data_IF_702192889528
#
_entry.id   IF_702192889528
#
_cell.length_a   1.000
_cell.length_b   1.000
_cell.length_c   1.000
_cell.angle_alpha   90.00
_cell.angle_beta   90.00
_cell.angle_gamma   90.00
#
_symmetry.space_group_name_H-M   'P 1'
#
loop_
_entity.id
_entity.type
_entity.pdbx_description
1 polymer ?
#
# COMPACT_ATOMS: atom_id res chain seq x y z
N UNK A 1 -26.92 23.60 32.00
CA UNK A 1 -26.96 23.05 30.79
C UNK A 1 -25.35 22.75 30.76
N UNK A 2 -25.46 21.56 30.35
CA UNK A 2 -23.88 20.88 30.45
C UNK A 2 -23.25 20.87 28.64
N UNK A 3 -22.12 21.29 29.02
CA UNK A 3 -21.37 21.38 27.48
C UNK A 3 -20.53 20.18 27.20
N UNK A 4 -21.74 19.16 26.46
CA UNK A 4 -20.50 17.91 25.65
C UNK A 4 -19.54 18.46 25.01
N UNK A 5 -18.53 17.97 25.92
CA UNK A 5 -17.49 17.91 24.86
C UNK A 5 -17.19 16.90 23.70
N UNK A 6 -17.27 17.13 22.32
CA UNK A 6 -17.14 16.78 21.24
C UNK A 6 -15.82 16.56 21.51
N UNK A 7 -15.32 14.80 21.43
CA UNK A 7 -14.36 14.46 21.23
C UNK A 7 -13.87 14.26 19.72
N UNK A 8 -12.96 15.36 19.22
CA UNK A 8 -12.90 15.12 17.53
C UNK A 8 -11.18 14.55 18.22
N UNK A 9 -12.20 13.29 17.59
CA UNK A 9 -10.90 12.30 17.33
C UNK A 9 -10.42 12.61 15.68
N UNK A 10 -9.11 12.68 15.63
CA UNK A 10 -8.56 12.72 14.16
C UNK A 10 -9.07 11.63 13.02
N UNK A 11 -9.33 11.92 11.87
CA UNK A 11 -10.07 11.37 11.25
C UNK A 11 -9.63 9.94 11.13
N UNK A 12 -9.74 8.73 10.71
CA UNK A 12 -8.80 7.91 10.71
C UNK A 12 -8.51 7.81 9.21
N UNK A 13 -7.12 7.76 8.57
CA UNK A 13 -6.58 7.52 7.77
C UNK A 13 -7.63 6.65 6.11
N UNK A 14 -7.72 7.38 5.38
CA UNK A 14 -8.38 6.80 4.07
C UNK A 14 -7.92 6.25 3.14
N UNK A 15 -7.74 4.87 2.70
CA UNK A 15 -7.11 4.41 1.41
C UNK A 15 -8.30 5.14 0.44
N UNK A 16 -7.14 5.71 -0.50
CA UNK A 16 -7.83 6.40 -2.17
C UNK A 16 -8.63 5.89 -2.55
N UNK A 17 -9.97 6.09 -3.04
CA UNK A 17 -10.92 5.59 -4.46
C UNK A 17 -10.82 4.52 -5.60
N UNK A 18 -9.53 5.54 -6.01
CA UNK A 18 -8.91 5.70 -7.05
C UNK A 18 -7.83 4.15 -7.12
N UNK A 19 -7.44 3.80 -5.75
CA UNK A 19 -7.03 1.88 -5.79
C UNK A 19 -7.78 1.16 -5.91
N UNK A 20 -7.27 0.09 -6.61
CA UNK A 20 -8.20 -1.36 -6.89
C UNK A 20 -9.12 -1.59 -5.61
N UNK A 21 -10.35 -2.25 -5.61
CA UNK A 21 -10.64 -2.28 -4.18
C UNK A 21 -10.30 -3.29 -3.06
N UNK A 22 -9.72 -4.51 -3.92
CA UNK A 22 -8.90 -5.63 -2.72
C UNK A 22 -7.40 -5.06 -2.31
N UNK A 23 -7.16 -4.32 -3.50
CA UNK A 23 -5.98 -3.63 -2.79
C UNK A 23 -6.02 -2.24 -1.82
N UNK A 24 -7.07 -1.88 -1.72
CA UNK A 24 -7.71 -0.65 -1.13
C UNK A 24 -8.03 -1.26 0.00
N UNK A 25 -8.89 -2.47 0.05
CA UNK A 25 -9.47 -3.01 1.41
C UNK A 25 -7.62 -3.41 2.10
N UNK A 26 -6.96 -3.88 2.12
CA UNK A 26 -5.79 -4.25 2.34
C UNK A 26 -5.35 -2.87 3.44
N UNK A 27 -4.47 -2.06 2.09
CA UNK A 27 -4.16 -0.44 2.64
C UNK A 27 -4.90 -0.07 3.96
N UNK A 28 -6.62 -0.39 3.86
CA UNK A 28 -7.29 0.82 4.62
C UNK A 28 -7.18 -0.39 6.07
N UNK A 29 -6.72 -1.65 6.00
CA UNK A 29 -6.63 -2.63 7.04
C UNK A 29 -5.53 -2.46 8.40
N UNK A 30 -4.65 -1.86 6.86
CA UNK A 30 -3.46 -1.71 7.27
C UNK A 30 -2.83 -0.35 8.05
N UNK A 31 -3.93 0.47 7.59
CA UNK A 31 -4.29 1.81 8.57
C UNK A 31 -4.64 1.35 10.20
N UNK A 32 -6.08 0.81 9.93
CA UNK A 32 -6.73 0.30 11.31
C UNK A 32 -5.80 -0.63 12.41
N UNK A 33 -4.65 -1.25 11.49
CA UNK A 33 -4.58 -2.42 12.80
C UNK A 33 -3.22 -1.63 12.84
N UNK A 34 -2.47 -0.45 13.06
CA UNK A 34 -1.49 0.28 13.12
C UNK A 34 -0.59 -0.09 14.83
N UNK A 35 -2.11 -0.07 15.40
CA UNK A 35 -2.11 -0.78 17.02
C UNK A 35 -1.28 -2.00 16.94
N UNK A 36 -1.40 -2.62 16.04
CA UNK A 36 -0.74 -4.34 15.96
C UNK A 36 0.00 -4.18 14.99
N UNK A 37 1.56 -4.08 15.18
CA UNK A 37 2.33 -3.58 14.37
C UNK A 37 2.98 -5.33 13.33
N UNK A 38 2.37 -6.40 13.78
CA UNK A 38 2.31 -7.48 13.24
C UNK A 38 1.45 -7.83 12.03
N UNK A 39 0.17 -7.26 12.48
CA UNK A 39 -0.62 -7.23 11.40
C UNK A 39 -0.90 -6.03 10.41
N UNK A 40 -0.85 -4.58 10.95
CA UNK A 40 -0.25 -4.09 9.71
C UNK A 40 0.79 -4.17 8.77
N UNK A 41 1.95 -4.66 8.82
CA UNK A 41 2.82 -5.46 8.33
C UNK A 41 2.47 -6.49 7.41
N UNK A 42 1.59 -7.10 7.89
CA UNK A 42 0.70 -8.58 6.96
C UNK A 42 0.13 -7.82 6.24
N UNK A 43 -0.60 -6.81 6.48
CA UNK A 43 -1.84 -5.74 5.58
C UNK A 43 -0.94 -5.39 4.57
N UNK A 44 0.05 -4.25 5.01
CA UNK A 44 0.88 -3.40 3.85
C UNK A 44 1.36 -4.88 3.00
N UNK A 45 1.90 -5.46 3.15
CA UNK A 45 2.52 -6.52 2.41
C UNK A 45 1.33 -7.17 1.04
N UNK A 46 0.18 -7.62 1.71
CA UNK A 46 -0.55 -7.66 0.79
C UNK A 46 -1.69 -6.86 -0.16
N UNK A 47 -1.60 -5.80 0.33
CA UNK A 47 -1.82 -4.79 -0.34
C UNK A 47 -0.91 -4.33 -1.65
N UNK A 48 0.49 -4.52 -1.08
CA UNK A 48 1.24 -4.51 -2.10
C UNK A 48 1.05 -5.55 -3.54
N UNK A 49 1.08 -6.67 -2.62
CA UNK A 49 0.79 -7.80 -3.93
C UNK A 49 -0.17 -7.74 -4.74
N UNK A 50 -1.61 -7.23 -4.00
CA UNK A 50 -3.16 -7.13 -4.72
C UNK A 50 -2.29 -6.26 -5.63
N UNK A 51 -1.92 -5.02 -5.04
CA UNK A 51 -1.50 -3.57 -6.28
C UNK A 51 -0.81 -4.31 -7.39
N UNK A 52 0.19 -5.36 -7.53
CA UNK A 52 0.94 -5.38 -8.55
C UNK A 52 -0.26 -6.53 -9.50
N UNK A 53 -1.03 -7.70 -8.72
CA UNK A 53 -2.04 -8.30 -9.37
C UNK A 53 -3.36 -7.93 -10.16
N UNK A 54 -3.18 -6.55 -9.69
CA UNK A 54 -3.95 -5.50 -10.89
C UNK A 54 -3.29 -4.79 -11.74
N UNK A 55 -1.76 -5.00 -11.80
CA UNK A 55 -0.99 -4.60 -13.33
C UNK A 55 -0.31 -5.83 -13.89
N UNK A 56 -0.96 -6.95 -13.45
CA UNK A 56 -1.11 -7.80 -14.63
C UNK A 56 0.10 -8.86 -13.99
N UNK A 57 0.73 -8.79 -12.57
CA UNK A 57 1.73 -9.61 -12.38
C UNK A 57 0.90 -10.39 -11.36
N UNK A 58 0.30 -11.79 -11.79
CA UNK A 58 -0.11 -12.76 -11.53
C UNK A 58 0.67 -14.23 -10.39
N UNK A 59 1.71 -14.36 -11.37
CA UNK A 59 2.16 -15.77 -11.16
C UNK A 59 3.43 -15.75 -10.25
N UNK A 60 3.70 -16.82 -9.68
CA UNK A 60 4.57 -16.66 -8.29
C UNK A 60 4.37 -15.82 -7.08
N UNK A 61 5.40 -15.68 -6.43
CA UNK A 61 5.28 -15.16 -5.37
C UNK A 61 5.80 -13.60 -4.90
N UNK A 62 5.18 -12.76 -4.13
CA UNK A 62 5.41 -11.64 -4.20
C UNK A 62 6.66 -11.38 -4.59
N UNK A 63 7.86 -11.74 -4.39
CA UNK A 63 9.06 -11.29 -5.13
C UNK A 63 9.30 -11.42 -6.30
N UNK A 64 8.74 -12.48 -6.79
CA UNK A 64 8.91 -12.54 -8.39
C UNK A 64 8.08 -11.53 -8.80
N UNK A 65 6.92 -11.24 -8.85
CA UNK A 65 6.24 -9.94 -9.44
C UNK A 65 6.72 -8.82 -9.07
N UNK A 66 7.51 -8.27 -7.73
CA UNK A 66 8.53 -7.31 -7.83
C UNK A 66 9.52 -7.00 -9.24
N UNK A 67 10.15 -8.27 -8.83
CA UNK A 67 11.26 -8.46 -9.90
C UNK A 67 11.16 -8.35 -11.62
N UNK A 68 9.67 -9.02 -11.74
CA UNK A 68 9.01 -8.81 -12.66
C UNK A 68 8.48 -6.97 -13.25
N UNK A 69 7.78 -6.54 -12.32
CA UNK A 69 7.37 -5.46 -12.50
C UNK A 69 8.84 -4.26 -12.39
N UNK A 70 9.95 -4.24 -12.21
CA UNK A 70 11.03 -3.67 -12.31
C UNK A 70 11.37 -3.54 -13.61
N UNK A 71 11.79 -5.45 -13.89
CA UNK A 71 12.04 -5.47 -15.17
C UNK A 71 11.29 -5.10 -16.68
N UNK A 72 10.05 -4.88 -16.09
CA UNK A 72 9.00 -4.40 -17.53
C UNK A 72 9.26 -2.39 -17.41
N UNK A 73 9.92 -2.26 -15.83
CA UNK A 73 9.89 -0.21 -15.98
C UNK A 73 8.62 0.23 -15.18
N UNK A 74 7.83 -0.48 -14.68
CA UNK A 74 6.85 -0.37 -13.88
C UNK A 74 7.33 -0.03 -12.51
N UNK A 75 7.98 -0.54 -11.94
CA UNK A 75 8.64 0.39 -10.97
C UNK A 75 10.35 0.89 -11.10
N UNK A 76 10.87 1.25 -10.54
CA UNK A 76 12.12 1.77 -10.48
C UNK A 76 12.82 0.72 -9.29
N UNK A 77 13.86 0.83 -9.39
CA UNK A 77 14.95 -0.07 -8.58
C UNK A 77 14.70 0.25 -7.62
N UNK A 78 14.75 2.01 -6.83
CA UNK A 78 14.79 2.47 -5.80
C UNK A 78 13.01 1.45 -4.70
N UNK A 79 11.64 1.51 -5.79
CA UNK A 79 10.68 1.27 -5.37
C UNK A 79 10.45 -0.14 -5.16
N UNK A 80 11.31 -1.10 -5.95
CA UNK A 80 11.81 -2.41 -6.26
C UNK A 80 12.38 -3.60 -4.71
N UNK A 81 13.20 -2.24 -4.46
CA UNK A 81 13.93 -2.65 -3.16
C UNK A 81 13.53 -2.31 -2.07
N UNK A 82 12.63 -1.34 -2.00
CA UNK A 82 11.37 -0.79 -0.59
C UNK A 82 10.56 -2.11 -0.83
N UNK A 83 10.06 -2.60 -1.81
CA UNK A 83 8.92 -3.71 -1.91
C UNK A 83 9.15 -4.65 -1.36
N UNK A 84 10.84 -5.54 -1.87
CA UNK A 84 11.15 -6.43 -0.77
C UNK A 84 11.44 -6.29 0.22
N UNK A 85 11.60 -5.14 0.95
CA UNK A 85 11.86 -5.32 2.54
C UNK A 85 10.09 -4.90 3.11
N UNK A 86 9.50 -4.31 2.69
CA UNK A 86 8.10 -4.75 2.84
C UNK A 86 7.55 -6.13 2.30
N UNK A 87 7.83 -6.97 2.06
CA UNK A 87 7.71 -8.11 1.53
C UNK A 87 8.34 -9.36 2.85
N UNK A 88 9.69 -9.09 3.17
CA UNK A 88 10.47 -9.55 4.16
C UNK A 88 9.38 -9.27 5.54
N UNK A 89 9.59 -7.74 5.93
CA UNK A 89 8.68 -7.18 7.13
C UNK A 89 7.37 -8.10 6.89
N UNK A 90 6.35 -8.31 5.95
CA UNK A 90 5.33 -8.79 6.28
C UNK A 90 5.31 -10.51 6.48
N UNK A 91 6.59 -10.76 5.69
CA UNK A 91 6.56 -12.22 6.03
C UNK A 91 7.23 -13.06 7.23
N UNK A 92 7.87 -11.78 7.92
CA UNK A 92 8.31 -12.55 9.65
C UNK A 92 6.94 -12.75 10.14
N UNK A 93 5.99 -12.10 10.30
CA UNK A 93 5.34 -12.67 11.50
C UNK A 93 4.24 -13.86 10.56
N UNK A 94 4.20 -13.44 9.83
CA UNK A 94 3.34 -14.59 8.95
C UNK A 94 3.40 -16.06 9.00
N UNK A 95 4.84 -15.96 8.82
CA UNK A 95 6.16 -17.67 8.71
C UNK A 95 6.26 -17.87 10.21
N UNK A 96 6.33 -17.09 11.46
CA UNK A 96 6.45 -17.39 12.70
C UNK A 96 8.40 -17.74 12.25
N UNK A 97 8.89 -16.50 11.80
CA UNK A 97 10.14 -16.30 11.68
C UNK A 97 11.21 -17.04 13.14
N UNK A 98 12.33 -17.90 13.03
CA UNK A 98 12.56 -18.30 14.48
C UNK A 98 13.50 -16.67 14.99
N UNK A 99 14.09 -16.05 14.68
CA UNK A 99 14.92 -15.16 15.33
C UNK A 99 14.37 -13.96 15.40
N UNK A 100 13.47 -13.83 14.09
CA UNK A 100 13.12 -12.13 14.38
C UNK A 100 11.54 -12.47 13.91
N UNK A 101 10.67 -12.91 14.37
CA UNK A 101 9.29 -13.39 14.22
C UNK A 101 8.66 -12.11 14.25
N UNK A 102 8.88 -11.00 14.84
CA UNK A 102 7.75 -10.09 15.58
C UNK A 102 8.01 -8.62 14.66
N UNK A 103 7.72 -7.12 14.00
CA UNK A 103 7.63 -6.09 13.28
C UNK A 103 7.71 -5.45 14.25
N UNK A 104 8.60 -4.18 14.82
CA UNK A 104 8.21 -3.33 15.39
C UNK A 104 7.45 -2.13 14.90
N UNK A 105 6.64 -1.27 15.53
CA UNK A 105 5.72 -0.13 15.05
C UNK A 105 6.52 0.69 14.05
N UNK A 106 7.72 0.96 14.27
CA UNK A 106 8.60 1.85 12.96
C UNK A 106 8.36 1.13 11.78
N UNK A 107 8.98 -0.06 11.85
CA UNK A 107 9.19 -0.74 10.48
C UNK A 107 7.49 -0.97 10.16
N UNK A 108 6.87 -1.25 10.90
CA UNK A 108 5.11 -1.58 10.51
C UNK A 108 5.04 -0.25 9.76
N UNK A 109 4.69 1.12 9.81
CA UNK A 109 4.70 2.28 9.77
C UNK A 109 5.20 2.51 8.69
N UNK A 110 6.82 2.16 8.62
CA UNK A 110 7.35 2.27 7.02
C UNK A 110 6.88 1.31 5.88
N UNK A 111 6.14 0.23 6.18
CA UNK A 111 5.57 -0.61 5.44
C UNK A 111 3.89 0.11 4.96
N UNK A 112 3.35 0.17 5.66
CA UNK A 112 2.46 1.41 5.54
C UNK A 112 2.50 2.32 4.73
N UNK A 113 3.56 3.31 4.74
CA UNK A 113 3.63 4.40 4.32
C UNK A 113 4.48 3.70 3.03
N UNK A 114 4.90 2.83 2.71
CA UNK A 114 5.46 2.80 1.36
C UNK A 114 3.96 2.03 0.54
N UNK A 115 3.56 0.90 1.19
CA UNK A 115 1.95 0.33 0.74
C UNK A 115 1.27 1.66 0.05
N UNK A 116 0.80 2.44 0.84
CA UNK A 116 0.50 4.13 0.01
C UNK A 116 0.94 4.72 -0.77
N UNK A 117 2.24 4.80 -0.68
CA UNK A 117 3.01 5.85 -2.08
C UNK A 117 3.00 4.97 -3.12
N UNK A 118 2.79 3.28 -3.45
CA UNK A 118 2.98 2.47 -4.63
C UNK A 118 1.64 2.78 -4.99
N UNK A 119 0.47 2.96 -4.05
CA UNK A 119 -0.89 2.72 -4.45
C UNK A 119 -0.94 3.92 -4.94
N UNK A 120 -0.30 5.45 -4.32
CA UNK A 120 -0.78 6.71 -4.92
C UNK A 120 0.14 6.56 -6.29
N UNK A 121 1.02 6.18 -6.30
CA UNK A 121 2.21 5.90 -7.90
C UNK A 121 1.17 5.58 -8.71
N UNK A 122 1.05 4.42 -8.56
CA UNK A 122 0.34 3.25 -9.42
C UNK A 122 -0.68 3.28 -10.30
N UNK A 123 -2.01 4.08 -8.95
CA UNK A 123 -3.48 4.19 -9.07
C UNK A 123 -3.91 5.95 -9.20
N UNK A 124 -3.51 6.43 -8.00
CA UNK A 124 -3.95 7.45 -7.87
C UNK A 124 -3.73 8.77 -8.91
N UNK A 125 -2.10 8.28 -8.99
CA UNK A 125 -1.22 10.25 -10.09
C UNK A 125 -1.58 9.45 -11.15
N UNK A 126 -1.59 8.09 -11.60
CA UNK A 126 -2.55 7.79 -13.24
C UNK A 126 -3.79 8.01 -13.39
N UNK A 127 -4.51 8.31 -12.47
CA UNK A 127 -5.78 8.23 -12.88
C UNK A 127 -6.21 9.93 -12.62
N UNK A 128 -5.48 10.34 -12.06
CA UNK A 128 -5.52 12.27 -11.76
C UNK A 128 -4.85 12.99 -13.52
N UNK A 129 -3.89 12.23 -13.71
CA UNK A 129 -3.02 11.84 -14.90
C UNK A 129 -4.18 11.80 -16.17
N UNK A 130 -5.05 11.44 -15.88
CA UNK A 130 -6.07 10.54 -17.16
C UNK A 130 -7.27 11.55 -17.35
N UNK A 131 -7.50 11.98 -15.78
CA UNK A 131 -8.33 12.94 -15.72
C UNK A 131 -8.16 14.22 -16.46
N UNK A 132 -7.03 14.66 -16.04
CA UNK A 132 -6.52 16.15 -16.48
C UNK A 132 -6.12 16.04 -18.22
N UNK A 133 -5.40 15.12 -18.66
CA UNK A 133 -6.25 14.98 -20.17
C UNK A 133 -7.00 14.95 -20.69
N UNK A 134 -8.19 14.21 -20.36
CA UNK A 134 -9.53 14.67 -20.82
C UNK A 134 -9.98 15.94 -20.85
N UNK A 135 -9.83 16.44 -19.35
CA UNK A 135 -9.91 17.82 -19.15
C UNK A 135 -9.75 19.31 -20.10
N UNK A 136 -8.54 18.69 -20.19
CA UNK A 136 -7.49 19.55 -21.60
C UNK A 136 -8.45 19.60 -22.92
N UNK A 137 -8.54 18.57 -22.97
CA UNK A 137 -8.98 18.17 -24.48
C UNK A 137 -10.48 18.49 -24.71
N UNK A 138 -11.16 18.18 -23.35
CA UNK A 138 -12.39 19.11 -23.49
C UNK A 138 -12.87 20.69 -23.42
N UNK A 139 -11.71 21.21 -22.54
CA UNK A 139 -11.58 22.96 -23.17
C UNK A 139 -11.47 23.14 -24.53
N UNK A 140 -10.90 22.49 -25.10
CA UNK A 140 -10.39 22.91 -26.83
C UNK A 140 -12.01 22.72 -27.52
N UNK A 141 -12.68 22.26 -27.29
CA UNK A 141 -14.19 21.78 -28.24
C UNK A 141 -14.78 22.98 -27.43
#
# INVERSE_FOLDING_TARGET
MGNEAAFIYPDSKQAHEDIPPIARTFLQQAYETMHAPDAAAVMAGSAVDAMLKEKGYTDGSLYVRIDAALKDNLLTQGMADWAHEVRLGSNRPRHADAENPHVSHDEAKQSVEFAEALGNFLFVLTAKIDRGIKAAKAAET
#
